data_IF_879488412704
#
_entry.id   IF_879488412704
#
_cell.length_a   1.000
_cell.length_b   1.000
_cell.length_c   1.000
_cell.angle_alpha   90.00
_cell.angle_beta   90.00
_cell.angle_gamma   90.00
#
_symmetry.space_group_name_H-M   'P 1'
#
loop_
_entity.id
_entity.type
_entity.pdbx_description
1 polymer ?
#
# COMPACT_ATOMS: atom_id res chain seq x y z
N UNK A 1 5.37 22.22 -16.49
CA UNK A 1 5.61 23.79 -15.62
C UNK A 1 6.26 23.30 -14.67
N UNK A 2 6.02 22.70 -13.81
CA UNK A 2 6.46 21.78 -12.48
C UNK A 2 7.99 21.51 -12.65
N UNK A 3 7.94 20.59 -13.36
CA UNK A 3 9.06 19.64 -13.97
C UNK A 3 10.34 20.80 -14.66
N UNK A 4 9.79 21.80 -15.38
CA UNK A 4 10.79 23.05 -15.92
C UNK A 4 11.45 23.81 -14.72
N UNK A 5 10.34 23.75 -14.22
CA UNK A 5 11.08 25.10 -12.55
C UNK A 5 11.94 24.16 -11.79
N UNK A 6 11.62 23.10 -11.88
CA UNK A 6 12.56 22.24 -10.36
C UNK A 6 14.08 21.90 -11.37
N UNK A 7 14.16 21.60 -12.90
CA UNK A 7 15.24 20.59 -13.17
C UNK A 7 15.82 21.70 -14.13
N UNK A 8 15.15 23.04 -14.74
CA UNK A 8 15.95 23.84 -15.87
C UNK A 8 15.62 23.55 -17.46
N UNK A 9 14.74 22.65 -17.38
CA UNK A 9 15.02 22.13 -18.67
C UNK A 9 13.03 22.01 -18.83
N UNK A 10 13.10 21.63 -20.74
CA UNK A 10 11.59 21.25 -21.02
C UNK A 10 11.60 19.58 -21.28
N UNK A 11 10.51 18.97 -20.78
CA UNK A 11 10.48 17.88 -20.83
C UNK A 11 9.92 17.43 -22.17
N UNK A 12 9.12 18.08 -22.91
CA UNK A 12 8.41 17.74 -24.36
C UNK A 12 9.57 17.08 -25.41
N UNK A 13 10.89 17.76 -25.34
CA UNK A 13 11.80 17.35 -26.13
C UNK A 13 11.81 16.05 -26.21
N UNK A 14 12.33 15.29 -24.49
CA UNK A 14 12.91 14.32 -23.88
C UNK A 14 11.76 13.12 -23.77
N UNK A 15 10.33 13.21 -24.08
CA UNK A 15 9.43 12.47 -24.02
C UNK A 15 9.47 10.86 -24.09
N UNK A 16 10.35 10.76 -25.84
CA UNK A 16 10.60 9.71 -26.05
C UNK A 16 11.48 8.94 -25.12
N UNK A 17 12.49 9.80 -24.30
CA UNK A 17 13.00 9.19 -23.63
C UNK A 17 12.78 8.45 -22.01
N UNK A 18 11.36 8.50 -21.64
CA UNK A 18 10.38 7.76 -20.83
C UNK A 18 10.61 6.53 -21.20
N UNK A 19 10.18 6.47 -22.33
CA UNK A 19 9.98 4.39 -23.06
C UNK A 19 10.98 4.30 -23.35
N UNK A 20 12.11 4.84 -24.35
CA UNK A 20 12.84 4.11 -24.53
C UNK A 20 14.32 4.62 -24.44
N UNK A 21 15.24 3.52 -24.64
CA UNK A 21 16.50 4.20 -23.90
C UNK A 21 17.04 5.03 -24.92
N UNK A 22 16.91 6.55 -25.34
CA UNK A 22 17.59 7.34 -25.87
C UNK A 22 17.86 8.43 -25.38
N UNK A 23 18.74 9.18 -26.13
CA UNK A 23 19.84 10.18 -25.17
C UNK A 23 19.56 10.29 -23.79
N UNK A 24 19.79 11.36 -22.95
CA UNK A 24 19.97 11.07 -21.29
C UNK A 24 18.84 10.33 -20.61
N UNK A 25 18.63 9.28 -21.50
CA UNK A 25 17.13 8.76 -20.50
C UNK A 25 17.23 8.58 -18.92
N UNK A 26 18.21 7.85 -18.31
CA UNK A 26 18.59 7.73 -16.88
C UNK A 26 18.47 9.21 -16.25
N UNK A 27 19.13 10.38 -16.64
CA UNK A 27 18.46 11.47 -15.70
C UNK A 27 17.22 12.24 -16.21
N UNK A 28 16.31 11.89 -17.45
CA UNK A 28 15.25 12.00 -17.82
C UNK A 28 14.05 11.29 -16.97
N UNK A 29 14.28 10.02 -17.06
CA UNK A 29 13.04 9.68 -15.97
C UNK A 29 13.09 9.74 -14.28
N UNK A 30 14.73 9.54 -13.61
CA UNK A 30 15.10 9.82 -12.66
C UNK A 30 13.80 11.68 -11.73
N UNK A 31 14.61 12.91 -13.34
CA UNK A 31 13.41 13.56 -13.05
C UNK A 31 11.99 13.67 -13.60
N UNK A 32 11.77 13.21 -14.34
CA UNK A 32 10.13 13.13 -14.46
C UNK A 32 9.57 12.34 -13.12
N UNK A 33 9.71 11.20 -12.65
CA UNK A 33 9.39 10.61 -11.43
C UNK A 33 9.45 11.22 -10.51
N UNK A 34 11.27 11.91 -10.17
CA UNK A 34 10.81 12.89 -8.89
C UNK A 34 9.98 13.44 -8.49
N UNK A 35 9.62 14.58 -10.09
CA UNK A 35 8.79 15.89 -10.22
C UNK A 35 7.09 14.63 -9.83
N UNK A 36 6.56 13.65 -10.28
CA UNK A 36 5.64 13.06 -9.63
C UNK A 36 5.58 12.77 -8.72
N UNK A 37 6.20 12.62 -7.79
CA UNK A 37 6.47 12.22 -6.56
C UNK A 37 6.21 13.45 -5.71
N UNK A 38 6.76 14.27 -6.13
CA UNK A 38 6.44 15.63 -5.44
C UNK A 38 5.18 15.89 -5.41
N UNK A 39 4.41 16.37 -6.51
CA UNK A 39 3.55 16.95 -7.34
C UNK A 39 2.35 16.02 -6.15
N UNK A 40 2.25 14.69 -6.24
CA UNK A 40 1.86 13.57 -5.67
C UNK A 40 1.47 14.01 -4.05
N UNK A 41 2.70 14.02 -3.51
CA UNK A 41 2.71 14.51 -1.89
C UNK A 41 1.96 15.76 -1.93
N UNK A 42 3.04 16.93 -2.32
CA UNK A 42 2.29 18.02 -2.21
C UNK A 42 1.09 18.72 -2.66
N UNK A 43 0.18 17.57 -3.38
CA UNK A 43 -1.11 17.94 -3.96
C UNK A 43 -2.42 17.21 -3.50
N UNK A 44 -1.61 16.09 -2.79
CA UNK A 44 -2.44 14.91 -2.51
C UNK A 44 -2.14 14.68 -0.82
N UNK A 45 -1.08 14.00 -0.67
CA UNK A 45 -0.90 13.30 1.01
C UNK A 45 -0.53 14.21 1.88
N UNK A 46 -0.01 15.22 1.66
CA UNK A 46 0.20 15.97 2.76
C UNK A 46 -1.01 17.23 2.77
N UNK A 47 -1.80 17.70 1.65
CA UNK A 47 -2.82 18.29 2.34
C UNK A 47 -4.15 17.54 3.16
N UNK A 48 -4.29 15.84 2.92
CA UNK A 48 -4.95 15.16 3.39
C UNK A 48 -4.41 14.78 4.44
N UNK A 49 -2.86 14.69 4.85
CA UNK A 49 -2.57 14.79 6.47
C UNK A 49 -2.91 16.03 7.38
N UNK A 50 -3.08 16.95 7.31
CA UNK A 50 -2.84 18.25 7.14
C UNK A 50 -4.51 18.83 7.95
N UNK A 51 -5.05 18.12 6.67
CA UNK A 51 -6.83 18.34 7.14
C UNK A 51 -7.02 17.34 7.97
N UNK A 52 -6.71 16.29 8.31
CA UNK A 52 -7.20 15.16 9.22
C UNK A 52 -6.56 15.61 10.24
N UNK A 53 -5.62 15.92 10.51
CA UNK A 53 -4.76 16.13 11.41
C UNK A 53 -5.73 17.64 12.70
N UNK A 54 -6.03 18.58 11.77
CA UNK A 54 -6.56 20.09 11.70
C UNK A 54 -8.10 19.74 12.48
N UNK A 55 -8.79 18.64 11.65
CA UNK A 55 -10.32 17.68 12.29
C UNK A 55 -10.33 16.58 12.89
N UNK A 56 -9.21 16.18 13.62
CA UNK A 56 -8.64 15.69 14.94
C UNK A 56 -8.94 14.13 14.72
N UNK A 57 -8.88 13.77 13.12
CA UNK A 57 -9.31 12.50 12.44
C UNK A 57 -7.56 11.77 12.46
N UNK A 58 -7.43 10.57 12.03
CA UNK A 58 -6.60 9.82 11.76
C UNK A 58 -6.84 9.44 9.76
N UNK A 59 -4.82 9.77 9.46
CA UNK A 59 -5.21 9.62 7.84
C UNK A 59 -4.39 8.00 7.87
N UNK A 60 -5.23 7.40 7.08
CA UNK A 60 -4.33 6.02 7.54
C UNK A 60 -4.74 5.54 5.99
N UNK A 61 -3.73 4.33 4.96
CA UNK A 61 -4.40 3.84 3.85
C UNK A 61 -2.95 3.12 3.30
N UNK A 62 -3.16 2.68 2.44
CA UNK A 62 -1.69 2.05 1.66
C UNK A 62 -1.60 2.61 0.02
N UNK A 63 -0.50 2.27 -0.44
CA UNK A 63 -0.53 2.41 -2.21
C UNK A 63 0.39 1.80 -2.71
N UNK A 64 -0.28 1.22 -3.57
CA UNK A 64 0.43 0.27 -4.95
C UNK A 64 1.81 -0.25 -4.46
N UNK A 65 1.72 -0.71 -3.31
CA UNK A 65 3.10 -1.22 -2.35
C UNK A 65 3.63 -2.54 -3.13
N UNK A 66 2.57 -3.05 -4.02
CA UNK A 66 2.56 -4.82 -4.96
C UNK A 66 3.12 -4.48 -5.70
N UNK A 67 3.38 -2.94 -6.57
CA UNK A 67 3.93 -2.55 -8.27
C UNK A 67 5.33 -2.12 -7.66
N UNK A 68 6.35 -2.71 -6.86
CA UNK A 68 7.44 -2.56 -6.51
C UNK A 68 8.11 -3.66 -7.03
N UNK A 69 9.50 -3.30 -8.22
CA UNK A 69 9.82 -1.96 -8.11
C UNK A 69 9.44 -0.58 -9.43
N UNK A 70 8.19 -0.69 -9.38
CA UNK A 70 7.66 -0.19 -10.88
C UNK A 70 7.51 1.49 -10.46
N UNK A 71 8.73 1.92 -10.69
CA UNK A 71 7.91 3.82 -10.27
C UNK A 71 7.16 4.24 -11.05
N UNK A 72 6.73 4.26 -12.69
CA UNK A 72 5.95 4.09 -13.03
C UNK A 72 4.65 4.43 -12.28
N UNK A 73 4.40 3.64 -11.47
CA UNK A 73 3.37 3.34 -10.75
C UNK A 73 3.20 3.93 -9.49
N UNK A 74 3.96 3.67 -9.00
CA UNK A 74 4.25 4.42 -7.49
C UNK A 74 6.03 5.00 -7.06
N UNK A 75 6.45 6.07 -7.40
CA UNK A 75 7.54 6.42 -6.97
C UNK A 75 8.63 6.05 -5.60
N UNK A 76 8.15 6.23 -4.90
CA UNK A 76 8.41 6.08 -3.28
C UNK A 76 7.47 6.08 -2.39
N UNK A 77 6.82 4.63 -2.12
CA UNK A 77 6.19 4.32 -1.04
C UNK A 77 6.56 4.62 0.60
N UNK A 78 7.65 4.94 0.84
CA UNK A 78 8.24 5.44 1.94
C UNK A 78 8.22 6.68 1.63
N UNK A 79 8.27 7.52 1.34
CA UNK A 79 8.41 8.97 1.12
C UNK A 79 6.68 9.59 1.47
N UNK A 80 5.65 8.41 0.56
CA UNK A 80 4.16 8.76 0.76
C UNK A 80 3.72 8.30 2.15
N UNK A 81 4.35 7.08 2.71
CA UNK A 81 3.79 6.68 3.71
C UNK A 81 4.09 8.00 5.46
N UNK A 82 5.35 8.28 4.74
CA UNK A 82 5.89 9.89 5.92
C UNK A 82 4.61 10.88 6.29
N UNK A 83 3.58 10.81 5.53
CA UNK A 83 2.35 11.58 5.47
C UNK A 83 0.55 10.84 5.80
N UNK A 84 1.49 9.79 6.49
CA UNK A 84 0.34 9.47 7.49
C UNK A 84 0.07 9.12 8.82
N UNK A 85 -1.17 9.49 9.36
CA UNK A 85 -1.07 9.29 11.33
C UNK A 85 -0.77 7.61 11.24
N UNK A 86 -1.35 6.47 9.98
CA UNK A 86 -1.34 5.37 10.47
C UNK A 86 -0.77 4.77 9.53
N UNK A 87 0.44 5.00 8.87
CA UNK A 87 1.21 4.07 7.44
C UNK A 87 0.74 2.49 7.44
N UNK A 88 -0.10 2.53 6.37
CA UNK A 88 -0.87 1.22 5.97
C UNK A 88 -0.01 0.67 4.88
N UNK A 89 -0.35 -0.63 4.60
CA UNK A 89 -0.19 -1.70 3.14
C UNK A 89 -1.41 -2.55 3.27
N UNK A 90 -1.20 -3.32 1.89
CA UNK A 90 -2.27 -4.35 1.85
C UNK A 90 -1.69 -5.19 1.57
N UNK A 91 -1.89 -6.76 2.48
CA UNK A 91 -1.18 -7.81 2.12
C UNK A 91 -2.10 -9.15 1.29
N UNK A 92 -2.23 -9.22 0.50
CA UNK A 92 -2.92 -9.65 -0.58
C UNK A 92 -2.64 -11.44 -0.36
N UNK A 93 -3.78 -12.33 -0.54
CA UNK A 93 -3.46 -13.81 -0.79
C UNK A 93 -3.15 -14.73 0.61
N UNK A 94 -3.44 -15.83 0.27
CA UNK A 94 -2.93 -16.70 1.24
C UNK A 94 -2.25 -17.86 0.91
N UNK A 95 -1.53 -17.42 -0.47
CA UNK A 95 -0.19 -18.21 -0.99
C UNK A 95 0.93 -17.60 -0.10
N UNK A 96 2.09 -18.41 0.40
CA UNK A 96 3.61 -18.53 0.80
C UNK A 96 4.40 -18.84 -0.63
N UNK A 97 4.18 -17.63 -1.45
CA UNK A 97 5.29 -18.09 -2.84
C UNK A 97 6.48 -17.81 -2.28
N UNK A 98 7.32 -18.75 -2.85
CA UNK A 98 8.73 -18.96 -2.80
C UNK A 98 9.43 -18.51 -3.87
N UNK A 99 9.06 -17.43 -4.61
CA UNK A 99 9.79 -16.74 -5.15
C UNK A 99 10.25 -15.52 -4.85
N UNK A 100 11.30 -14.65 -4.94
CA UNK A 100 12.00 -13.96 -4.20
C UNK A 100 11.25 -12.13 -4.22
N UNK A 101 10.22 -11.89 -5.28
CA UNK A 101 9.12 -11.05 -5.64
C UNK A 101 7.89 -11.21 -4.30
N UNK A 102 7.14 -12.35 -4.49
CA UNK A 102 6.59 -12.70 -3.28
C UNK A 102 6.46 -11.77 -2.19
N UNK A 103 7.80 -13.03 -1.88
CA UNK A 103 8.71 -12.92 -0.31
C UNK A 103 8.82 -11.54 0.26
N UNK A 104 9.82 -11.18 -0.91
CA UNK A 104 10.40 -10.00 -0.51
C UNK A 104 10.07 -8.84 -0.47
N UNK A 105 9.01 -8.49 -1.72
CA UNK A 105 7.74 -7.50 -2.17
C UNK A 105 6.84 -7.48 -0.77
N UNK A 106 6.34 -8.07 -0.35
CA UNK A 106 5.65 -8.07 0.96
C UNK A 106 5.93 -7.85 2.16
N UNK A 107 7.54 -8.49 2.73
CA UNK A 107 8.19 -8.10 3.83
C UNK A 107 8.72 -6.69 4.05
N UNK A 108 9.06 -6.45 2.21
CA UNK A 108 9.73 -4.58 2.63
C UNK A 108 8.24 -4.28 2.43
N UNK A 109 7.51 -4.04 2.01
CA UNK A 109 5.97 -3.44 2.54
C UNK A 109 5.84 -3.21 3.92
N UNK A 110 5.76 -3.95 4.59
CA UNK A 110 5.74 -4.38 6.18
C UNK A 110 6.44 -3.16 6.82
N UNK A 111 8.32 -3.57 6.30
CA UNK A 111 9.33 -2.78 6.71
C UNK A 111 9.31 -1.49 6.39
N UNK A 112 9.00 -1.00 5.18
CA UNK A 112 8.80 0.45 4.62
C UNK A 112 8.02 1.11 5.60
N UNK A 113 6.29 0.49 5.87
CA UNK A 113 5.45 1.14 7.02
C UNK A 113 5.94 1.41 8.19
N UNK A 114 6.65 0.21 8.42
CA UNK A 114 6.82 0.18 10.36
C UNK A 114 8.12 1.28 10.23
N UNK A 115 9.03 1.25 8.98
CA UNK A 115 10.09 2.12 9.12
C UNK A 115 9.89 3.86 9.27
N UNK A 116 8.53 4.35 8.23
CA UNK A 116 7.88 5.31 7.67
C UNK A 116 7.77 5.79 9.41
N UNK A 117 6.37 4.51 9.85
CA UNK A 117 6.20 5.44 11.32
C UNK A 117 6.94 5.43 12.55
N UNK A 118 8.68 4.58 12.81
CA UNK A 118 9.29 4.57 14.00
C UNK A 118 10.20 6.39 13.07
N UNK A 119 10.00 6.51 11.95
CA UNK A 119 10.72 8.09 12.05
C UNK A 119 9.94 9.26 12.02
N UNK A 120 8.60 8.73 11.44
CA UNK A 120 7.53 9.98 11.73
C UNK A 120 6.67 10.20 13.31
N UNK A 121 7.18 9.21 14.42
CA UNK A 121 6.79 9.18 15.87
C UNK A 121 5.24 8.13 15.54
N UNK A 122 4.82 7.85 14.37
CA UNK A 122 3.08 7.45 14.15
C UNK A 122 3.51 6.21 15.15
N UNK A 123 2.25 5.90 16.17
CA UNK A 123 2.27 4.43 16.67
C UNK A 123 1.80 3.65 16.35
N UNK A 124 1.10 3.55 15.16
CA UNK A 124 -0.04 2.41 14.60
C UNK A 124 0.83 2.24 13.10
N UNK A 125 0.94 0.78 12.58
CA UNK A 125 0.94 0.78 11.77
C UNK A 125 -0.22 -0.40 11.19
N UNK A 126 -0.74 -0.08 9.76
CA UNK A 126 -2.03 -0.84 9.84
C UNK A 126 -1.68 -1.62 8.15
N UNK A 127 -2.53 -3.34 8.45
CA UNK A 127 -2.29 -3.66 6.81
C UNK A 127 -4.07 -4.04 6.72
N UNK A 128 -4.16 -4.10 5.40
CA UNK A 128 -5.63 -4.34 5.24
C UNK A 128 -4.94 -5.77 4.64
N UNK A 129 -5.60 -6.64 5.50
CA UNK A 129 -5.32 -8.45 5.42
C UNK A 129 -6.06 -9.38 4.49
N UNK A 130 -6.18 -10.49 3.91
CA UNK A 130 -6.76 -11.42 3.61
C UNK A 130 -7.27 -11.08 2.59
N UNK A 131 -7.13 -10.16 1.92
CA UNK A 131 -7.43 -9.96 0.79
C UNK A 131 -7.06 -10.82 -0.24
N UNK A 132 -8.42 -11.25 -1.24
CA UNK A 132 -8.34 -12.21 -2.24
C UNK A 132 -7.48 -13.52 -1.54
N UNK A 133 -7.87 -14.08 -0.31
CA UNK A 133 -7.32 -14.89 0.47
C UNK A 133 -7.90 -16.39 -0.30
N UNK A 134 -9.34 -16.52 -1.36
CA UNK A 134 -9.96 -17.93 -1.25
C UNK A 134 -11.41 -17.72 -0.40
N UNK A 135 -12.43 -18.69 -1.19
CA UNK A 135 -13.36 -18.98 0.12
C UNK A 135 -12.71 -19.80 1.08
N UNK A 136 -11.98 -20.80 0.72
CA UNK A 136 -10.84 -21.92 1.74
C UNK A 136 -9.81 -21.38 2.47
N UNK A 137 -10.21 -20.40 2.72
CA UNK A 137 -9.05 -19.87 4.01
C UNK A 137 -9.46 -20.14 5.38
N UNK A 138 -8.11 -20.97 5.81
CA UNK A 138 -8.30 -21.30 7.14
C UNK A 138 -8.00 -20.50 7.86
N UNK A 139 -8.71 -20.56 9.58
CA UNK A 139 -8.04 -19.91 10.49
C UNK A 139 -6.49 -20.01 10.77
N UNK A 140 -6.00 -20.71 10.32
CA UNK A 140 -4.50 -21.28 10.56
C UNK A 140 -4.41 -20.46 9.38
N UNK A 141 -4.26 -20.64 8.54
CA UNK A 141 -4.21 -19.27 7.51
C UNK A 141 -3.95 -18.05 7.75
N UNK A 142 -5.24 -17.51 8.42
CA UNK A 142 -5.11 -16.18 8.93
C UNK A 142 -3.96 -15.77 9.92
N UNK A 143 -4.32 -17.08 11.12
CA UNK A 143 -3.55 -16.67 12.17
C UNK A 143 -1.88 -16.94 11.64
N UNK A 144 -1.48 -18.05 10.29
CA UNK A 144 -0.21 -17.70 10.35
C UNK A 144 0.56 -16.05 9.59
N UNK A 145 -0.59 -15.51 8.52
CA UNK A 145 -0.75 -14.56 7.71
C UNK A 145 -0.64 -13.23 9.09
N UNK A 146 -1.34 -13.17 9.99
CA UNK A 146 -1.46 -12.25 10.81
C UNK A 146 -0.73 -12.31 11.70
N UNK A 147 0.42 -12.95 12.54
CA UNK A 147 1.59 -13.27 13.17
C UNK A 147 2.96 -13.22 12.28
N UNK A 148 3.07 -13.24 11.39
CA UNK A 148 3.90 -13.00 10.00
C UNK A 148 4.04 -10.98 10.05
N UNK A 149 3.05 -11.08 9.69
CA UNK A 149 2.48 -9.24 10.20
C UNK A 149 3.59 -8.63 11.46
N UNK A 150 2.66 -9.17 12.38
CA UNK A 150 3.00 -8.44 13.46
C UNK A 150 4.56 -8.68 13.88
N UNK A 151 5.01 -10.11 13.74
CA UNK A 151 6.40 -10.20 13.55
C UNK A 151 7.17 -9.05 13.02
N UNK A 152 6.88 -8.57 11.83
CA UNK A 152 7.11 -7.38 11.24
C UNK A 152 6.98 -6.21 11.34
N UNK A 153 6.13 -5.84 12.15
CA UNK A 153 5.94 -4.87 12.63
C UNK A 153 4.53 -3.97 12.61
N UNK A 154 3.64 -4.83 11.83
CA UNK A 154 2.35 -4.32 11.86
C UNK A 154 1.93 -4.82 13.25
N UNK A 155 0.52 -3.47 13.51
CA UNK A 155 0.22 -3.10 15.14
C UNK A 155 -1.29 -3.05 15.32
N UNK A 156 -1.70 -3.31 14.04
CA UNK A 156 -3.30 -2.50 13.60
C UNK A 156 -3.66 -3.39 12.22
N UNK A 157 -4.82 -4.65 12.46
CA UNK A 157 -5.26 -5.26 11.23
C UNK A 157 -6.68 -5.15 11.23
N UNK A 158 -6.91 -4.33 9.77
CA UNK A 158 -8.19 -4.28 8.82
C UNK A 158 -8.55 -5.44 8.39
N UNK A 159 -9.14 -6.36 8.66
CA UNK A 159 -9.68 -7.35 7.47
C UNK A 159 -10.05 -7.10 6.26
N UNK A 160 -9.96 -7.41 5.14
CA UNK A 160 -10.35 -7.21 3.34
C UNK A 160 -11.37 -8.49 3.40
N UNK A 161 -12.94 -7.89 3.05
CA UNK A 161 -13.56 -6.95 3.62
C UNK A 161 -14.79 -7.16 4.22
N UNK A 162 -15.70 -6.74 5.01
CA UNK A 162 -17.50 -7.39 5.44
C UNK A 162 -17.61 -6.96 4.12
N UNK A 163 -18.82 -7.41 3.60
CA UNK A 163 -19.78 -7.50 2.08
C UNK A 163 -21.46 -6.96 2.71
N UNK A 164 -21.27 -6.31 2.59
CA UNK A 164 -23.56 -5.99 2.55
C UNK A 164 -23.80 -7.09 1.91
N UNK A 165 -23.43 -7.69 1.39
CA UNK A 165 -24.44 -8.91 1.04
C UNK A 165 -23.45 -10.18 0.13
N UNK A 166 -23.46 -11.49 0.55
CA UNK A 166 -22.52 -12.11 -0.26
C UNK A 166 -23.70 -12.59 -1.42
N UNK A 167 -25.08 -12.53 -1.84
CA UNK A 167 -25.67 -13.17 -2.69
C UNK A 167 -25.35 -12.29 -3.90
N UNK A 168 -25.23 -13.22 -4.81
CA UNK A 168 -25.06 -13.28 -6.60
C UNK A 168 -24.04 -12.82 -6.69
N UNK A 169 -24.25 -11.23 -7.47
CA UNK A 169 -23.38 -10.73 -8.25
C UNK A 169 -22.32 -9.79 -7.18
N UNK A 170 -22.98 -9.71 -6.05
CA UNK A 170 -22.50 -8.21 -4.56
C UNK A 170 -21.43 -9.55 -4.23
N UNK A 171 -21.16 -10.57 -4.59
CA UNK A 171 -20.23 -11.36 -3.62
C UNK A 171 -18.80 -11.43 -4.45
N UNK A 172 -18.75 -10.77 -5.66
CA UNK A 172 -17.56 -10.37 -6.72
C UNK A 172 -16.60 -9.55 -6.12
N UNK A 173 -16.32 -9.35 -5.10
CA UNK A 173 -14.80 -8.50 -3.91
C UNK A 173 -14.01 -10.18 -3.94
N UNK A 174 -12.52 -9.71 -4.38
CA UNK A 174 -11.69 -10.92 -3.45
C UNK A 174 -12.44 -11.23 -2.27
N UNK A 175 -12.22 -12.63 -2.53
CA UNK A 175 -12.77 -13.02 -1.18
C UNK A 175 -11.56 -13.36 0.11
N UNK A 176 -11.23 -13.54 1.23
CA UNK A 176 -12.62 -13.92 1.92
C UNK A 176 -13.36 -12.80 2.46
N UNK A 177 -14.96 -13.05 2.77
CA UNK A 177 -15.89 -12.43 3.37
C UNK A 177 -16.17 -12.06 5.03
N UNK A 178 -15.66 -11.20 5.73
CA UNK A 178 -15.79 -10.74 6.84
C UNK A 178 -17.37 -10.61 7.63
N UNK A 179 -18.13 -11.75 7.43
CA UNK A 179 -19.70 -11.09 7.94
C UNK A 179 -19.97 -12.33 8.68
N UNK A 180 -21.57 -11.83 9.37
CA UNK A 180 -22.47 -12.48 9.89
C UNK A 180 -22.46 -13.47 9.40
N UNK A 181 -22.70 -13.77 7.88
CA UNK A 181 -23.52 -14.75 7.12
C UNK A 181 -22.19 -15.71 7.33
N UNK A 182 -21.54 -16.05 7.19
CA UNK A 182 -20.36 -16.84 7.40
C UNK A 182 -20.67 -17.57 8.42
N UNK A 183 -20.36 -19.28 8.59
CA UNK A 183 -20.52 -20.07 9.10
C UNK A 183 -19.62 -20.09 10.46
N UNK A 184 -18.56 -19.62 10.61
CA UNK A 184 -17.39 -19.83 11.39
C UNK A 184 -18.20 -18.11 12.05
N UNK A 185 -18.55 -17.50 12.08
CA UNK A 185 -18.18 -15.83 12.37
C UNK A 185 -18.17 -15.68 13.73
N UNK A 186 -18.86 -16.74 14.64
CA UNK A 186 -19.80 -16.91 16.03
C UNK A 186 -18.10 -17.02 16.49
N UNK A 187 -17.20 -17.98 16.48
CA UNK A 187 -16.08 -18.28 16.52
C UNK A 187 -14.84 -17.36 16.33
N UNK A 188 -14.79 -16.72 15.61
CA UNK A 188 -14.19 -15.86 14.79
C UNK A 188 -13.28 -14.82 15.86
N UNK A 189 -13.89 -14.33 16.98
CA UNK A 189 -13.49 -14.02 18.16
C UNK A 189 -12.51 -14.63 19.10
N UNK A 190 -12.24 -16.46 18.28
CA UNK A 190 -10.83 -17.31 19.25
C UNK A 190 -9.69 -16.66 18.63
N UNK A 191 -9.55 -16.39 17.25
CA UNK A 191 -8.46 -15.56 16.33
C UNK A 191 -7.83 -14.74 16.87
#
# INVERSE_FOLDING_TARGET
EAFRAKWGYDLRPELTSLYDETGDWTRVRHDFYATLLSLFIDNWAKPYYEYCAANKLAFTGHYWEHEWPRPVVNPDNLAFAAYAHMPGIDILMNDFQTDTHAQFGNARAVKEIRSAANQSGAKRTMSETFGAGGWDMSFLDQKRIADWEYALGVNFINQHLSYVTIMGARKRDHPLAFTYHEPWWNDYRIL
#
